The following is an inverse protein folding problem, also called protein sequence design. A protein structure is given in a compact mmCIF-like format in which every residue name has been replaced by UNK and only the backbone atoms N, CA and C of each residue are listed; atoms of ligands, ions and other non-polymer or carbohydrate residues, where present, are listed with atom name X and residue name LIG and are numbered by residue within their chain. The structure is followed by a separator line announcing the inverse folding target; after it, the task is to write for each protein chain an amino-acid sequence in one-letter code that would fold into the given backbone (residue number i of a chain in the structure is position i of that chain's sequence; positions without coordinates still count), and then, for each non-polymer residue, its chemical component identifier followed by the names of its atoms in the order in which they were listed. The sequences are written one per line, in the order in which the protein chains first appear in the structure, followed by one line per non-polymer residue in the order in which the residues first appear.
data_IF_760692075989
#
_entry.id   IF_760692075989
#
_cell.length_a   1.000
_cell.length_b   1.000
_cell.length_c   1.000
_cell.angle_alpha   90.00
_cell.angle_beta   90.00
_cell.angle_gamma   90.00
#
_symmetry.space_group_name_H-M   'P 1'
#
loop_
_entity.id
_entity.type
_entity.pdbx_description
1 polymer ?
#
# COMPACT_ATOMS: atom_id res chain seq x y z
N UNK A 1 -2.48 0.14 33.10
CA UNK A 1 -2.82 1.17 33.12
C UNK A 1 -2.99 1.20 32.86
N UNK A 2 -2.72 1.05 32.95
CA UNK A 2 -3.17 1.27 32.56
C UNK A 2 -3.34 1.37 32.89
N UNK A 3 -3.07 1.43 32.39
CA UNK A 3 -3.29 1.33 32.50
C UNK A 3 -3.83 1.36 31.81
N UNK A 4 -3.69 1.25 32.01
CA UNK A 4 -3.84 1.13 31.72
C UNK A 4 -4.27 0.79 31.42
N UNK A 5 -4.12 0.31 31.11
CA UNK A 5 -4.82 0.05 31.07
C UNK A 5 -5.11 -0.18 30.45
N UNK A 6 -4.91 -0.33 30.21
CA UNK A 6 -5.42 -0.37 29.97
C UNK A 6 -5.93 -0.47 29.29
N UNK A 7 -6.09 -0.54 29.35
CA UNK A 7 -6.47 -0.42 29.02
C UNK A 7 -6.43 -1.25 28.50
N UNK A 8 -6.25 -0.54 28.24
CA UNK A 8 -6.42 -0.43 27.73
C UNK A 8 -6.03 -1.06 26.98
N UNK A 9 -5.31 -1.06 27.58
CA UNK A 9 -5.24 -2.04 26.47
C UNK A 9 -6.27 -2.35 25.82
N UNK A 10 -6.67 -2.87 26.18
CA UNK A 10 -7.49 -2.91 25.32
C UNK A 10 -7.85 -2.60 24.39
N UNK A 11 -8.47 -2.80 24.53
CA UNK A 11 -9.18 -1.77 23.72
C UNK A 11 -8.07 -1.44 23.04
N UNK A 12 -6.64 -1.58 23.09
CA UNK A 12 -6.33 -1.26 22.68
C UNK A 12 -5.82 -1.72 21.42
N UNK A 13 -5.88 -2.97 20.32
CA UNK A 13 -5.99 -3.26 19.21
C UNK A 13 -6.68 -3.37 18.57
N UNK A 14 -8.16 -3.54 18.77
CA UNK A 14 -8.86 -3.49 18.10
C UNK A 14 -9.16 -1.68 17.57
N UNK A 15 -9.18 -1.18 18.79
CA UNK A 15 -8.95 -0.09 17.54
C UNK A 15 -8.00 0.39 17.07
N UNK A 16 -7.04 -0.43 16.93
CA UNK A 16 -6.08 -0.36 16.44
C UNK A 16 -6.35 0.22 14.90
N UNK A 17 -7.04 -0.25 14.44
CA UNK A 17 -7.46 -0.39 12.84
C UNK A 17 -7.79 0.53 12.92
N UNK A 18 -8.80 1.48 13.49
CA UNK A 18 -9.27 2.84 13.07
C UNK A 18 -7.98 4.01 13.44
N UNK A 19 -6.79 3.65 13.94
CA UNK A 19 -6.09 4.15 13.98
C UNK A 19 -5.06 4.35 13.46
N UNK A 20 -5.34 4.59 11.89
CA UNK A 20 -4.24 4.81 11.16
C UNK A 20 -3.30 5.93 11.19
N UNK A 21 -2.62 5.91 11.81
CA UNK A 21 -2.21 6.83 12.20
C UNK A 21 -1.13 7.54 10.82
N UNK A 22 -0.72 8.49 11.26
CA UNK A 22 0.38 9.09 10.03
C UNK A 22 1.63 8.37 10.15
N UNK A 23 1.95 7.85 11.15
CA UNK A 23 3.07 6.90 11.45
C UNK A 23 2.77 5.91 10.21
N UNK A 24 1.88 5.72 10.24
CA UNK A 24 1.69 4.27 9.15
C UNK A 24 1.23 4.63 8.00
N UNK A 25 0.57 5.56 7.29
CA UNK A 25 1.10 6.26 6.15
C UNK A 25 2.03 6.24 5.60
N UNK A 26 2.73 6.80 6.83
CA UNK A 26 4.51 6.98 6.28
C UNK A 26 4.49 5.67 6.16
N UNK A 27 4.91 5.07 6.57
CA UNK A 27 5.02 3.16 6.02
C UNK A 27 4.36 2.78 4.94
N UNK A 28 3.70 3.10 4.85
CA UNK A 28 3.17 2.89 3.41
C UNK A 28 3.69 3.40 2.57
N UNK A 29 4.38 4.44 2.68
CA UNK A 29 5.14 5.26 1.15
C UNK A 29 6.05 4.34 1.55
N UNK A 30 7.02 3.95 2.54
CA UNK A 30 8.24 3.77 2.26
C UNK A 30 8.02 2.15 1.62
N UNK A 31 6.77 1.47 2.51
CA UNK A 31 7.01 0.13 1.64
C UNK A 31 6.95 -0.01 0.28
N UNK A 32 5.72 1.29 -0.42
CA UNK A 32 5.45 1.56 -1.45
C UNK A 32 6.55 1.87 -2.34
N UNK A 33 8.03 2.71 -2.24
CA UNK A 33 9.37 2.88 -2.71
C UNK A 33 9.76 1.85 -2.77
N UNK A 34 10.11 0.56 -1.54
CA UNK A 34 10.93 -0.26 -1.48
C UNK A 34 9.99 -1.72 -3.00
N UNK A 35 9.10 -1.48 -2.65
CA UNK A 35 8.15 -2.05 -3.88
C UNK A 35 8.32 -2.53 -5.19
N UNK A 36 8.53 -0.64 -5.18
CA UNK A 36 8.49 -0.22 -6.65
C UNK A 36 9.96 -0.96 -7.29
N UNK A 37 10.85 -1.14 -6.18
CA UNK A 37 12.32 -1.18 -6.79
C UNK A 37 12.35 -2.61 -7.12
N UNK A 38 11.52 -3.36 -6.43
CA UNK A 38 11.44 -4.90 -6.43
C UNK A 38 10.12 -5.27 -8.28
N UNK A 39 9.72 -4.65 -7.87
CA UNK A 39 8.64 -4.68 -9.53
C UNK A 39 9.08 -4.39 -10.37
N UNK A 40 10.79 -3.33 -10.69
CA UNK A 40 10.96 -2.95 -11.51
C UNK A 40 11.91 -3.80 -11.90
N UNK A 41 12.83 -4.73 -11.11
CA UNK A 41 13.78 -5.42 -11.43
C UNK A 41 13.46 -6.98 -11.11
N UNK A 42 12.02 -7.66 -10.73
CA UNK A 42 12.54 -8.74 -10.68
C UNK A 42 12.64 -9.84 -11.76
N UNK A 43 12.71 -11.15 -11.44
CA UNK A 43 13.13 -11.60 -10.12
C UNK A 43 14.73 -10.92 -10.34
N UNK A 44 14.81 -11.12 -8.77
CA UNK A 44 16.75 -10.48 -8.78
C UNK A 44 17.10 -10.94 -7.51
N UNK A 45 18.83 -11.44 -7.26
CA UNK A 45 18.61 -11.85 -6.19
C UNK A 45 18.48 -11.02 -4.74
N UNK A 46 18.59 -11.34 -3.84
CA UNK A 46 18.55 -10.37 -2.79
C UNK A 46 19.93 -10.08 -2.51
N UNK A 47 21.10 -10.28 -2.71
CA UNK A 47 22.08 -9.09 -2.39
C UNK A 47 21.67 -8.10 -3.67
N UNK A 48 21.43 -7.69 -4.45
CA UNK A 48 20.95 -7.28 -5.42
C UNK A 48 20.48 -6.17 -5.20
N UNK A 49 19.23 -6.82 -4.14
CA UNK A 49 17.97 -5.48 -3.90
C UNK A 49 18.70 -5.11 -2.59
N UNK A 50 20.07 -5.89 -1.82
CA UNK A 50 20.40 -4.83 -1.07
C UNK A 50 21.09 -3.71 -1.26
N UNK A 51 21.81 -3.75 -2.80
CA UNK A 51 22.42 -2.92 -3.26
C UNK A 51 21.43 -1.42 -3.86
N UNK A 52 20.65 -2.15 -4.21
CA UNK A 52 19.24 -0.99 -4.64
C UNK A 52 18.64 -0.32 -3.99
N UNK A 53 18.58 -0.82 -2.91
CA UNK A 53 17.64 -0.56 -1.66
C UNK A 53 18.93 0.67 -1.30
N UNK A 54 20.22 0.28 -0.95
CA UNK A 54 20.95 1.71 -0.87
C UNK A 54 21.68 2.45 -1.34
N UNK A 55 21.55 2.13 -2.49
CA UNK A 55 21.41 3.28 -3.27
C UNK A 55 20.22 4.47 -3.75
N UNK A 56 19.33 3.47 -3.54
CA UNK A 56 18.15 4.66 -3.54
C UNK A 56 17.53 4.94 -2.57
N UNK A 57 17.06 4.34 -1.48
CA UNK A 57 16.97 4.66 -0.36
C UNK A 57 17.64 4.64 0.76
N UNK A 58 18.98 4.32 0.76
CA UNK A 58 19.60 4.85 2.01
C UNK A 58 19.67 3.74 2.75
N UNK A 59 19.28 2.09 2.67
CA UNK A 59 18.69 1.35 3.56
C UNK A 59 19.98 0.69 3.90
N UNK A 60 20.45 0.50 5.23
CA UNK A 60 21.35 -0.57 5.60
C UNK A 60 20.62 -2.04 5.32
N UNK A 61 21.76 -3.04 4.93
CA UNK A 61 21.55 -4.37 4.63
C UNK A 61 20.27 -5.08 5.92
N UNK A 62 20.46 -4.88 6.87
CA UNK A 62 19.13 -5.56 7.76
C UNK A 62 18.06 -4.73 7.83
N UNK A 63 17.86 -3.16 7.36
CA UNK A 63 16.57 -2.40 7.57
C UNK A 63 15.97 -3.46 5.80
N UNK A 64 16.62 -3.76 5.05
CA UNK A 64 16.46 -3.99 3.68
C UNK A 64 15.58 -5.80 3.96
N UNK A 65 16.18 -6.16 4.76
CA UNK A 65 15.70 -7.89 5.07
C UNK A 65 14.22 -7.88 6.06
N UNK A 66 14.42 -6.77 6.66
CA UNK A 66 13.42 -6.99 7.97
C UNK A 66 12.34 -6.39 6.96
N UNK A 67 12.14 -5.62 6.08
CA UNK A 67 11.17 -4.74 5.19
C UNK A 67 10.77 -5.90 4.20
N UNK A 68 11.29 -6.73 3.87
CA UNK A 68 11.29 -7.52 2.98
C UNK A 68 10.14 -8.57 3.13
N UNK A 69 11.11 -9.25 4.75
CA UNK A 69 10.41 -10.72 5.52
C UNK A 69 8.89 -9.86 5.29
N UNK A 70 8.64 -8.47 6.13
CA UNK A 70 7.04 -8.03 6.45
C UNK A 70 6.61 -8.32 5.06
N UNK A 71 6.99 -7.70 3.96
CA UNK A 71 5.98 -7.93 2.75
C UNK A 71 6.33 -9.45 2.57
N UNK A 72 6.97 -10.02 2.21
CA UNK A 72 6.37 -11.54 2.37
C UNK A 72 5.64 -12.21 3.37
N UNK A 73 5.59 -11.88 4.08
CA UNK A 73 4.74 -12.87 4.96
C UNK A 73 3.39 -11.75 4.69
N UNK A 74 2.71 -10.60 4.19
CA UNK A 74 2.13 -10.09 3.76
C UNK A 74 1.56 -10.80 2.43
N UNK A 75 2.01 -11.82 1.70
CA UNK A 75 1.43 -12.30 0.45
C UNK A 75 1.94 -11.60 -0.68
N UNK A 76 3.22 -10.38 -0.76
CA UNK A 76 3.40 -9.45 -1.53
C UNK A 76 4.20 -9.86 -2.57
N UNK A 77 5.62 -10.38 -1.76
CA UNK A 77 6.52 -10.92 -2.46
C UNK A 77 6.63 -12.37 -2.23
N UNK A 78 8.01 -12.64 -2.44
CA UNK A 78 8.11 -14.04 -2.34
C UNK A 78 9.88 -13.85 -2.07
N UNK A 79 11.07 -15.09 -1.73
CA UNK A 79 12.33 -14.78 -1.57
C UNK A 79 12.14 -16.70 -1.47
N UNK A 80 12.58 -16.85 -2.47
CA UNK A 80 13.14 -18.07 -2.67
C UNK A 80 14.32 -18.69 -2.72
N UNK A 81 15.33 -19.13 -2.00
CA UNK A 81 16.31 -19.58 -1.66
C UNK A 81 17.03 -18.18 -2.17
N UNK A 82 16.81 -16.93 -1.72
CA UNK A 82 17.61 -15.84 -2.39
C UNK A 82 17.37 -15.37 -3.47
N UNK A 83 16.41 -15.62 -4.27
CA UNK A 83 15.50 -14.80 -5.59
C UNK A 83 14.27 -14.72 -5.44
N UNK A 84 14.47 -12.96 -5.45
CA UNK A 84 13.09 -12.18 -4.58
C UNK A 84 12.13 -12.37 -6.21
N UNK A 85 10.84 -12.38 -6.38
CA UNK A 85 9.99 -12.21 -7.19
C UNK A 85 8.44 -11.66 -6.63
N UNK A 86 8.06 -11.26 -7.45
CA UNK A 86 6.69 -10.59 -6.90
C UNK A 86 5.39 -11.74 -7.04
N UNK A 87 4.75 -11.52 -6.11
CA UNK A 87 3.53 -12.81 -5.31
C UNK A 87 1.87 -11.59 -6.29
N UNK A 88 2.14 -10.39 -6.19
CA UNK A 88 1.08 -9.96 -6.85
C UNK A 88 1.69 -8.74 -7.80
N UNK A 89 0.98 -8.32 -8.36
CA UNK A 89 1.50 -7.35 -9.63
C UNK A 89 1.65 -5.90 -8.99
N UNK A 90 1.80 -5.00 -9.27
CA UNK A 90 1.77 -3.51 -8.79
C UNK A 90 0.41 -3.02 -9.28
N UNK A 91 0.16 -3.22 -9.93
CA UNK A 91 -1.86 -3.05 -10.19
C UNK A 91 -2.83 -3.68 -9.33
N UNK A 92 -1.94 -5.05 -8.91
CA UNK A 92 -2.82 -5.45 -7.85
C UNK A 92 -2.94 -5.16 -6.96
N UNK A 93 -1.61 -4.75 -6.24
CA UNK A 93 -1.45 -3.85 -5.21
C UNK A 93 -2.14 -2.93 -4.91
N UNK A 94 -1.98 -1.99 -6.06
CA UNK A 94 -2.37 -0.70 -5.86
C UNK A 94 -3.92 -0.65 -5.86
N UNK A 95 -4.76 -1.88 -6.70
CA UNK A 95 -5.80 -2.23 -6.54
C UNK A 95 -6.49 -2.36 -5.10
N UNK A 96 -6.06 -3.16 -4.78
CA UNK A 96 -5.83 -4.12 -3.07
C UNK A 96 -6.46 -2.56 -2.32
N UNK A 97 -4.71 -1.60 -1.98
CA UNK A 97 -4.62 -0.29 -1.43
C UNK A 97 -5.68 0.10 -1.72
N UNK A 98 -6.20 0.79 -2.82
CA UNK A 98 -7.51 1.62 -3.22
C UNK A 98 -8.46 0.79 -2.10
N UNK A 99 -8.65 0.04 -2.55
CA UNK A 99 -10.24 -0.77 -1.90
C UNK A 99 -10.17 -1.12 -0.52
N UNK A 100 -9.13 -0.67 0.43
CA UNK A 100 -8.91 -0.92 1.72
C UNK A 100 -9.19 0.85 1.92
N UNK A 101 -8.77 1.74 1.09
CA UNK A 101 -9.00 3.34 1.77
C UNK A 101 -9.94 3.45 1.75
N UNK A 102 -10.80 3.08 0.46
CA UNK A 102 -12.19 3.39 0.42
C UNK A 102 -12.72 2.68 1.20
N UNK A 103 -13.12 1.79 1.51
CA UNK A 103 -13.81 0.57 2.76
C UNK A 103 -13.37 1.03 4.35
N UNK A 104 -12.12 1.80 4.54
CA UNK A 104 -11.96 2.05 5.87
C UNK A 104 -12.19 3.67 5.91
N UNK A 105 -12.36 3.86 5.18
CA UNK A 105 -12.64 5.85 5.46
C UNK A 105 -13.87 6.36 5.12
N UNK A 106 -14.44 5.74 3.59
CA UNK A 106 -15.49 6.19 3.23
C UNK A 106 -16.37 5.06 2.77
N UNK A 107 -16.77 4.01 4.01
CA UNK A 107 -17.23 2.71 4.32
C UNK A 107 -18.00 2.54 2.85
N UNK A 108 -16.82 2.31 1.80
CA UNK A 108 -16.69 1.21 0.86
C UNK A 108 -17.66 2.24 -0.09
N UNK A 109 -17.78 3.72 0.00
CA UNK A 109 -18.56 3.96 -1.17
C UNK A 109 -17.05 5.09 -2.53
N UNK A 110 -17.64 4.51 -3.42
CA UNK A 110 -16.45 5.46 -4.46
C UNK A 110 -16.90 7.02 -4.57
N UNK A 111 -17.99 7.15 -4.87
CA UNK A 111 -18.95 8.18 -4.82
C UNK A 111 -19.01 9.02 -3.81
N UNK A 112 -18.77 8.61 -2.42
CA UNK A 112 -18.15 9.50 -1.28
C UNK A 112 -16.54 10.14 -1.16
N UNK A 113 -16.14 8.96 -1.71
CA UNK A 113 -14.14 9.24 -2.10
C UNK A 113 -14.35 10.13 -3.34
N UNK A 114 -15.29 9.78 -4.34
CA UNK A 114 -14.76 11.09 -5.18
C UNK A 114 -15.42 12.30 -4.75
N UNK A 115 -16.87 12.48 -4.10
CA UNK A 115 -16.94 14.21 -3.60
C UNK A 115 -16.22 14.48 -2.21
N UNK A 116 -15.67 13.67 -2.13
CA UNK A 116 -14.29 14.57 -0.92
C UNK A 116 -13.40 14.85 -1.63
N UNK A 117 -13.01 13.87 -2.61
CA UNK A 117 -11.77 14.57 -3.83
C UNK A 117 -11.90 15.42 -4.07
N UNK A 118 -13.15 15.60 -4.81
CA UNK A 118 -13.43 16.85 -5.54
C UNK A 118 -13.89 18.47 -5.15
N UNK A 119 -13.52 17.75 -3.52
CA UNK A 119 -13.69 19.40 -2.85
C UNK A 119 -12.87 19.87 -2.63
N UNK A 120 -11.52 19.58 -2.99
CA UNK A 120 -10.53 20.14 -2.75
C UNK A 120 -9.72 20.02 -4.63
N UNK A 121 -9.57 19.48 -4.50
CA UNK A 121 -8.92 18.86 -5.99
C UNK A 121 -9.90 19.21 -7.36
N UNK A 122 -10.04 20.06 -8.60
CA UNK A 122 -10.95 19.72 -9.07
C UNK A 122 -10.42 19.16 -10.17
N UNK A 123 -11.40 18.23 -11.09
CA UNK A 123 -10.78 17.83 -12.26
C UNK A 123 -10.86 18.15 -13.34
N UNK A 124 -10.27 18.70 -14.04
CA UNK A 124 -10.50 19.04 -15.83
C UNK A 124 -11.35 18.11 -16.32
N UNK A 125 -11.38 19.18 -17.73
CA UNK A 125 -12.44 18.45 -18.60
C UNK A 125 -11.80 16.84 -19.09
N UNK A 126 -10.26 16.70 -19.05
CA UNK A 126 -9.54 15.50 -20.03
C UNK A 126 -10.23 14.60 -18.87
N UNK A 127 -9.56 14.46 -17.58
CA UNK A 127 -9.97 13.75 -16.53
C UNK A 127 -11.61 13.22 -16.81
N UNK A 128 -11.88 14.16 -16.28
CA UNK A 128 -13.65 13.81 -16.13
C UNK A 128 -13.79 13.26 -17.72
N UNK A 129 -13.67 13.13 -18.70
CA UNK A 129 -13.52 12.33 -20.01
C UNK A 129 -13.01 10.97 -19.59
N UNK A 130 -12.40 10.92 -19.22
CA UNK A 130 -11.58 9.73 -19.31
C UNK A 130 -12.34 8.71 -17.93
N UNK A 131 -12.77 9.75 -17.14
CA UNK A 131 -13.05 8.35 -15.51
C UNK A 131 -14.56 8.33 -15.95
N UNK A 132 -15.25 8.79 -17.52
CA UNK A 132 -16.64 8.81 -17.65
C UNK A 132 -16.36 7.59 -18.51
N UNK A 133 -15.31 7.26 -19.32
CA UNK A 133 -15.36 6.15 -20.09
C UNK A 133 -15.14 4.80 -19.19
N UNK A 134 -14.22 5.01 -18.22
CA UNK A 134 -13.64 4.18 -17.46
C UNK A 134 -15.28 3.98 -16.40
N UNK A 135 -15.73 4.16 -16.27
CA UNK A 135 -17.17 3.86 -15.72
C UNK A 135 -18.48 3.20 -16.85
N UNK A 136 -18.16 3.81 -17.38
CA UNK A 136 -18.97 3.12 -18.35
C UNK A 136 -18.70 2.03 -19.03
N UNK A 137 -17.23 1.47 -19.06
CA UNK A 137 -16.71 0.09 -19.60
C UNK A 137 -17.03 -0.72 -18.73
N UNK A 138 -17.08 -0.55 -17.04
CA UNK A 138 -16.98 -1.26 -16.26
C UNK A 138 -18.68 -1.04 -16.03
N UNK A 139 -19.45 -0.20 -16.27
CA UNK A 139 -21.11 -0.77 -16.33
C UNK A 139 -21.46 -1.83 -16.87
N UNK A 140 -20.80 -2.07 -18.36
CA UNK A 140 -21.37 -2.48 -19.63
C UNK A 140 -20.96 -4.43 -19.14
N UNK A 141 -19.95 -4.18 -18.50
CA UNK A 141 -18.98 -5.74 -17.83
C UNK A 141 -20.14 -5.87 -16.92
N UNK A 142 -20.41 -5.23 -16.25
CA UNK A 142 -21.67 -5.30 -14.52
C UNK A 142 -22.80 -6.11 -15.35
#
# INVERSE_FOLDING_TARGET
STQGVSSAASDVYKRQTKEVTMEELRLGVIESQFAEIIWSNEPLPSGELVKLCEQKLGWKKSTTYTVLKRLCERGIFQNEKGMISARMTKEEYDAAQSEKFVEENFGGSLPAFLAAFTTRKKLNKSEVDEIKKMIDAIGKEG
#
